data_IF_459738675348
#
_entry.id   IF_459738675348
#
_cell.length_a   1.000
_cell.length_b   1.000
_cell.length_c   1.000
_cell.angle_alpha   90.00
_cell.angle_beta   90.00
_cell.angle_gamma   90.00
#
_symmetry.space_group_name_H-M   'P 1'
#
loop_
_entity.id
_entity.type
_entity.pdbx_description
1 polymer ?
#
# COMPACT_ATOMS: atom_id res chain seq x y z
N UNK A 1 -11.60 -8.00 -3.52
CA UNK A 1 -11.42 -7.01 -4.19
C UNK A 1 -10.09 -7.15 -5.08
N UNK A 2 -9.33 -6.80 -4.29
CA UNK A 2 -7.50 -6.87 -5.09
C UNK A 2 -7.71 -7.80 -5.65
N UNK A 3 -7.94 -9.66 -5.61
CA UNK A 3 -7.09 -10.29 -6.46
C UNK A 3 -8.30 -9.84 -8.10
N UNK A 4 -9.36 -9.71 -8.00
CA UNK A 4 -10.10 -9.23 -9.07
C UNK A 4 -9.24 -8.26 -9.92
N UNK A 5 -8.82 -7.14 -9.31
CA UNK A 5 -8.39 -6.10 -9.61
C UNK A 5 -6.96 -6.58 -10.47
N UNK A 6 -6.00 -7.44 -9.66
CA UNK A 6 -5.10 -8.37 -10.11
C UNK A 6 -5.39 -8.93 -11.39
N UNK A 7 -6.63 -9.83 -11.35
CA UNK A 7 -6.81 -10.27 -12.14
C UNK A 7 -7.50 -9.88 -13.71
N UNK A 8 -7.77 -8.51 -13.34
CA UNK A 8 -8.25 -7.36 -14.80
C UNK A 8 -7.17 -6.95 -15.51
N UNK A 9 -5.42 -7.11 -14.51
CA UNK A 9 -4.78 -6.45 -15.29
C UNK A 9 -3.75 -7.21 -15.57
N UNK A 10 -4.15 -8.75 -15.39
CA UNK A 10 -3.37 -9.81 -16.04
C UNK A 10 -2.35 -9.53 -14.93
N UNK A 11 -1.98 -9.43 -14.19
CA UNK A 11 -0.48 -9.01 -12.99
C UNK A 11 -0.78 -10.10 -11.78
N UNK A 12 0.50 -11.30 -11.40
CA UNK A 12 -0.37 -11.74 -10.33
C UNK A 12 0.04 -11.22 -8.75
N UNK A 13 -1.08 -11.64 -8.16
CA UNK A 13 -1.21 -11.12 -6.72
C UNK A 13 0.82 -10.52 -6.01
N UNK A 14 1.58 -11.57 -6.53
CA UNK A 14 2.77 -10.84 -5.92
C UNK A 14 3.61 -9.87 -6.63
N UNK A 15 3.10 -9.56 -7.23
CA UNK A 15 3.49 -8.37 -8.37
C UNK A 15 2.49 -7.28 -7.81
N UNK A 16 1.80 -6.73 -6.91
CA UNK A 16 0.95 -6.18 -6.81
C UNK A 16 1.83 -5.11 -5.85
N UNK A 17 1.11 -4.20 -5.67
CA UNK A 17 1.86 -3.15 -4.32
C UNK A 17 0.12 -2.71 -4.32
N UNK A 18 -0.49 -2.65 -2.96
CA UNK A 18 -1.41 -1.98 -2.44
C UNK A 18 -1.55 -0.80 -2.01
N UNK A 19 -2.23 0.28 -1.89
CA UNK A 19 -2.16 1.29 -1.07
C UNK A 19 -3.50 1.39 -0.42
N UNK A 20 -3.52 1.52 1.30
CA UNK A 20 -4.17 1.44 1.98
C UNK A 20 -4.30 2.60 3.22
N UNK A 21 -5.40 2.69 3.65
CA UNK A 21 -5.08 3.76 4.52
C UNK A 21 -5.83 3.06 6.22
N UNK A 22 -6.78 2.37 5.93
CA UNK A 22 -7.22 1.41 7.15
C UNK A 22 -6.62 -0.02 7.20
N UNK A 23 -6.72 -0.50 8.46
CA UNK A 23 -6.30 -2.28 9.33
C UNK A 23 -7.34 -3.02 8.52
N UNK A 24 -8.59 -3.17 8.09
CA UNK A 24 -9.21 -4.05 7.43
C UNK A 24 -8.84 -4.20 5.80
N UNK A 25 -8.03 -2.64 5.22
CA UNK A 25 -8.04 -2.82 3.95
C UNK A 25 -6.21 -3.38 3.84
N UNK A 26 -5.28 -2.92 5.06
CA UNK A 26 -4.24 -3.75 5.22
C UNK A 26 -4.52 -5.53 5.58
N UNK A 27 -5.05 -5.95 5.61
CA UNK A 27 -5.12 -7.05 6.31
C UNK A 27 -5.49 -7.81 4.85
N UNK A 28 -6.36 -7.55 4.29
CA UNK A 28 -7.48 -7.91 3.23
C UNK A 28 -6.06 -7.69 1.88
N UNK A 29 -5.64 -6.77 1.88
CA UNK A 29 -4.05 -6.79 0.62
C UNK A 29 -3.37 -7.89 1.00
N UNK A 30 -3.01 -7.90 2.17
CA UNK A 30 -1.66 -9.03 2.83
C UNK A 30 -2.54 -10.37 2.74
N UNK A 31 -4.21 -10.71 3.06
CA UNK A 31 -4.25 -12.06 2.79
C UNK A 31 -4.63 -12.69 1.17
N UNK A 32 -4.46 -11.58 0.35
CA UNK A 32 -4.50 -11.50 -1.23
C UNK A 32 -3.32 -12.12 -1.65
N UNK A 33 -1.95 -12.15 -1.01
CA UNK A 33 -0.42 -12.49 -0.76
C UNK A 33 0.15 -11.34 -2.19
N UNK A 34 -0.04 -10.09 -1.27
CA UNK A 34 0.39 -8.70 -1.67
C UNK A 34 0.84 -7.79 -1.08
N UNK A 35 1.99 -6.98 -1.56
CA UNK A 35 2.74 -6.25 -1.02
C UNK A 35 2.03 -5.21 -0.49
N UNK A 36 1.61 -4.39 1.00
CA UNK A 36 0.61 -3.20 0.65
C UNK A 36 1.67 -2.00 1.47
N UNK A 37 1.40 -0.69 1.17
CA UNK A 37 1.83 0.26 1.76
C UNK A 37 0.49 0.97 2.18
N UNK A 38 0.61 1.37 3.57
CA UNK A 38 0.36 1.99 4.38
C UNK A 38 0.48 3.37 3.95
N UNK A 39 -1.16 4.01 3.60
CA UNK A 39 -1.12 5.68 3.64
C UNK A 39 -1.48 6.64 4.85
N UNK A 40 -0.44 7.11 4.98
CA UNK A 40 -1.38 8.17 6.37
C UNK A 40 -3.04 9.06 5.92
N UNK A 41 -3.81 8.85 6.79
CA UNK A 41 -4.61 9.53 6.65
C UNK A 41 -5.37 10.06 7.91
N UNK A 42 -6.00 11.57 7.99
CA UNK A 42 -6.41 12.31 9.17
C UNK A 42 -7.14 11.28 10.03
N UNK A 43 -8.09 10.51 9.60
CA UNK A 43 -9.77 10.15 10.22
C UNK A 43 -9.15 8.43 10.71
N UNK A 44 -7.80 8.03 10.76
CA UNK A 44 -7.07 6.56 11.38
C UNK A 44 -5.90 6.91 11.79
N UNK A 45 -5.25 8.50 12.39
CA UNK A 45 -3.97 8.42 12.95
C UNK A 45 -3.89 7.73 14.10
N UNK A 46 -5.26 7.54 14.84
CA UNK A 46 -5.14 6.33 15.65
C UNK A 46 -4.22 5.05 15.48
N UNK A 47 -4.52 4.92 15.04
CA UNK A 47 -3.90 3.59 14.10
C UNK A 47 -2.42 3.30 13.42
N UNK A 48 -1.58 4.57 13.80
CA UNK A 48 -0.81 4.57 12.55
C UNK A 48 0.53 3.26 13.23
N UNK A 49 0.88 3.26 14.30
CA UNK A 49 1.63 1.91 15.00
C UNK A 49 1.07 0.55 14.48
N UNK A 50 -0.51 0.22 14.47
CA UNK A 50 -0.88 -0.46 14.37
C UNK A 50 -0.31 -0.83 12.45
N UNK A 51 -1.14 0.28 11.77
CA UNK A 51 -0.40 0.46 10.73
C UNK A 51 1.13 -0.14 9.88
N UNK A 52 2.11 0.42 10.56
CA UNK A 52 3.22 0.04 10.36
C UNK A 52 3.54 -1.16 10.89
N UNK A 53 3.32 -1.70 12.00
CA UNK A 53 3.08 -2.95 12.15
C UNK A 53 2.90 -4.11 11.14
N UNK A 54 1.89 -3.65 10.37
CA UNK A 54 0.99 -4.96 9.52
C UNK A 54 1.12 -4.65 7.94
N UNK A 55 1.79 -2.98 7.50
CA UNK A 55 1.60 -2.94 6.35
C UNK A 55 3.42 -3.41 6.14
N UNK A 56 4.19 -3.31 4.80
CA UNK A 56 5.30 -3.80 4.53
C UNK A 56 5.94 -1.89 4.22
N UNK A 57 5.14 -0.77 3.65
CA UNK A 57 5.52 -0.01 4.16
C UNK A 57 4.12 1.00 4.79
N UNK A 58 5.16 2.14 5.24
CA UNK A 58 4.30 3.14 5.50
C UNK A 58 4.54 4.81 4.74
N UNK A 59 3.65 5.38 4.43
CA UNK A 59 4.27 6.57 4.07
C UNK A 59 2.86 8.04 4.16
N UNK A 60 3.74 9.26 4.36
CA UNK A 60 2.53 10.41 4.63
C UNK A 60 1.85 10.67 3.49
N UNK A 61 2.62 10.90 2.12
CA UNK A 61 1.32 10.60 1.18
C UNK A 61 2.15 10.05 -0.30
N UNK A 62 1.97 10.46 -1.27
CA UNK A 62 2.55 9.70 -2.31
C UNK A 62 3.91 10.17 -2.86
N UNK A 63 4.58 11.01 -2.55
CA UNK A 63 5.91 11.21 -2.93
C UNK A 63 7.08 10.70 -2.32
N UNK A 64 6.46 10.44 -1.04
CA UNK A 64 7.30 9.63 -0.38
C UNK A 64 7.64 7.68 -0.48
N UNK A 65 6.74 7.55 -1.68
CA UNK A 65 6.85 6.16 -2.46
C UNK A 65 7.73 6.65 -3.21
N UNK A 66 7.98 7.72 -4.07
CA UNK A 66 9.40 7.98 -5.26
C UNK A 66 10.19 7.51 -4.90
N UNK A 67 10.91 7.85 -3.27
CA UNK A 67 11.90 7.63 -2.65
C UNK A 67 12.26 6.50 -2.18
N UNK A 68 10.96 6.05 -1.34
CA UNK A 68 11.13 4.01 -1.08
C UNK A 68 11.04 3.09 -2.57
N UNK A 69 10.53 3.39 -3.58
CA UNK A 69 11.31 2.79 -4.86
C UNK A 69 11.91 3.01 -5.78
N UNK A 70 12.64 4.06 -5.22
CA UNK A 70 14.27 4.22 -5.63
C UNK A 70 13.43 4.95 -7.62
N UNK A 71 12.43 5.31 -7.33
CA UNK A 71 11.56 6.04 -8.91
C UNK A 71 12.41 7.15 -9.26
N UNK A 72 13.34 7.39 -10.16
CA UNK A 72 13.62 9.02 -10.22
C UNK A 72 12.60 10.26 -10.45
N UNK A 73 12.83 11.50 -9.51
CA UNK A 73 12.02 12.60 -9.36
C UNK A 73 11.64 12.95 -10.93
N UNK A 74 10.52 12.94 -10.80
CA UNK A 74 9.92 13.49 -12.36
C UNK A 74 10.13 14.22 -13.14
N UNK A 75 10.37 13.84 -14.45
CA UNK A 75 10.75 14.30 -15.53
C UNK A 75 9.65 15.14 -15.64
N UNK A 76 9.65 16.69 -15.66
CA UNK A 76 9.02 17.67 -16.20
C UNK A 76 8.22 17.35 -17.76
#
# INVERSE_FOLDING_TARGET
>A
MYLEAARKCGIPPQRCLVFEDIIPGILAGRAAGMKVCAVEDTYSLDQEEEKRRLSDYYVKDYFEVMAILGLPERID
#
